data_IF_827699354634
#
_entry.id   IF_827699354634
#
_cell.length_a   1.000
_cell.length_b   1.000
_cell.length_c   1.000
_cell.angle_alpha   90.00
_cell.angle_beta   90.00
_cell.angle_gamma   90.00
#
_symmetry.space_group_name_H-M   'P 1'
#
loop_
_entity.id
_entity.type
_entity.pdbx_description
1 polymer ?
#
# COMPACT_ATOMS: atom_id res chain seq x y z
N UNK A 1 -8.55 8.22 -3.20
CA UNK A 1 -7.22 7.26 -4.03
C UNK A 1 -7.17 7.30 -5.47
N UNK A 2 -8.36 7.56 -6.18
CA UNK A 2 -9.22 7.84 -8.01
C UNK A 2 -7.52 8.37 -8.46
N UNK A 3 -7.26 9.46 -7.88
CA UNK A 3 -5.85 9.74 -8.26
C UNK A 3 -4.67 8.60 -9.08
N UNK A 4 -4.57 7.96 -7.75
CA UNK A 4 -3.41 7.24 -8.17
C UNK A 4 -3.99 5.87 -8.84
N UNK A 5 -5.30 5.47 -8.99
CA UNK A 5 -5.39 4.49 -9.79
C UNK A 5 -5.34 4.67 -10.96
N UNK A 6 -5.89 5.60 -12.13
CA UNK A 6 -5.82 6.64 -12.99
C UNK A 6 -4.09 6.56 -13.30
N UNK A 7 -2.92 6.91 -12.01
CA UNK A 7 -1.68 6.60 -12.49
C UNK A 7 -1.43 5.02 -12.64
N UNK A 8 -1.58 4.09 -12.15
CA UNK A 8 -1.52 2.84 -11.78
C UNK A 8 -1.93 2.59 -13.18
N UNK A 9 -3.02 2.53 -13.74
CA UNK A 9 -3.70 2.01 -15.13
C UNK A 9 -2.51 2.52 -16.27
N UNK A 10 -2.00 3.44 -15.82
CA UNK A 10 -1.07 4.25 -17.38
C UNK A 10 0.24 3.64 -17.00
N UNK A 11 0.51 2.58 -15.88
CA UNK A 11 1.57 2.11 -16.08
C UNK A 11 2.68 2.47 -14.89
N UNK A 12 2.07 3.47 -14.07
CA UNK A 12 3.23 4.52 -13.30
C UNK A 12 2.95 3.55 -11.84
N UNK A 13 3.94 3.28 -10.73
CA UNK A 13 5.07 2.57 -9.94
C UNK A 13 4.69 3.16 -8.96
N UNK A 14 3.86 2.86 -8.02
CA UNK A 14 3.59 3.57 -6.70
C UNK A 14 4.44 2.82 -5.32
N UNK A 15 4.84 3.72 -4.46
CA UNK A 15 5.67 2.97 -3.35
C UNK A 15 4.63 3.10 -2.05
N UNK A 16 4.62 2.33 -0.93
CA UNK A 16 4.16 2.46 0.49
C UNK A 16 5.10 2.45 1.22
N UNK A 17 5.20 2.92 1.73
CA UNK A 17 6.18 3.18 3.22
C UNK A 17 5.50 2.14 4.69
N UNK A 18 6.39 1.16 5.14
CA UNK A 18 6.04 0.09 6.27
C UNK A 18 5.44 0.52 7.51
N UNK A 19 5.96 1.87 7.70
CA UNK A 19 5.15 2.69 8.65
C UNK A 19 4.17 2.68 9.06
N UNK A 20 3.59 2.70 7.80
CA UNK A 20 2.18 2.83 7.46
C UNK A 20 1.13 1.48 7.81
N UNK A 21 2.06 0.47 7.64
CA UNK A 21 1.27 -0.36 7.76
C UNK A 21 1.72 -1.50 9.23
N UNK A 22 2.35 -0.94 9.97
CA UNK A 22 3.07 -1.46 11.24
C UNK A 22 2.47 -0.41 12.76
N UNK A 23 1.47 0.41 12.67
CA UNK A 23 0.94 0.99 12.90
C UNK A 23 1.98 2.17 13.78
N UNK A 24 2.92 2.71 13.12
CA UNK A 24 3.42 3.88 14.05
C UNK A 24 2.31 5.36 13.24
N UNK A 25 1.26 5.24 12.92
CA UNK A 25 0.12 6.03 12.01
C UNK A 25 -1.20 5.62 12.73
N UNK A 26 -2.15 6.45 12.74
CA UNK A 26 -3.64 6.67 13.31
C UNK A 26 -4.07 4.79 12.34
N UNK A 27 -5.01 4.69 13.01
CA UNK A 27 -5.98 3.55 12.24
C UNK A 27 -6.49 3.87 11.02
N UNK A 28 -7.19 4.96 10.91
CA UNK A 28 -7.09 5.70 9.14
C UNK A 28 -6.41 5.40 7.94
N UNK A 29 -4.65 5.87 8.57
CA UNK A 29 -3.74 5.69 7.79
C UNK A 29 -3.22 3.81 7.36
N UNK A 30 -3.53 3.58 8.49
CA UNK A 30 -3.90 1.87 8.86
C UNK A 30 -4.79 1.63 6.99
N UNK A 31 -6.00 1.17 7.56
CA UNK A 31 -7.27 1.19 6.75
C UNK A 31 -6.98 1.71 5.76
N UNK A 32 -6.48 3.03 5.55
CA UNK A 32 -6.18 3.03 3.84
C UNK A 32 -4.92 2.59 3.30
N UNK A 33 -3.69 2.13 3.66
CA UNK A 33 -2.95 1.80 3.21
C UNK A 33 -3.25 0.20 2.99
N UNK A 34 -3.82 -0.44 3.53
CA UNK A 34 -4.63 -1.72 3.65
C UNK A 34 -5.23 -1.68 2.31
N UNK A 35 -6.49 -1.23 2.03
CA UNK A 35 -7.08 -0.45 1.26
C UNK A 35 -6.36 -0.31 -0.46
N UNK A 36 -5.11 0.42 -0.26
CA UNK A 36 -4.34 0.56 -1.45
C UNK A 36 -3.76 -0.90 -2.02
N UNK A 37 -2.98 -1.64 -0.91
CA UNK A 37 -2.64 -2.87 -1.52
C UNK A 37 -3.83 -3.87 -2.15
N UNK A 38 -5.02 -4.04 -1.35
CA UNK A 38 -6.13 -5.13 -1.54
C UNK A 38 -6.49 -4.71 -3.19
N UNK A 39 -6.36 -2.97 -3.68
CA UNK A 39 -6.96 -2.98 -4.78
C UNK A 39 -5.72 -2.62 -5.82
N UNK A 40 -4.36 -3.46 -5.15
CA UNK A 40 -3.33 -2.99 -6.81
C UNK A 40 -3.06 -1.72 -6.79
N UNK A 41 -3.07 -1.05 -5.62
CA UNK A 41 -2.49 0.61 -5.92
C UNK A 41 -1.02 1.04 -5.61
N UNK A 42 -0.59 0.05 -4.78
CA UNK A 42 0.90 -0.16 -4.59
C UNK A 42 1.83 -0.96 -5.27
N UNK A 43 2.81 -1.32 -4.89
CA UNK A 43 3.60 -2.23 -5.85
C UNK A 43 5.30 -2.61 -5.38
N UNK A 44 5.71 -1.00 -4.56
CA UNK A 44 6.83 -1.29 -3.79
C UNK A 44 6.69 -1.00 -2.24
N UNK A 45 6.90 -1.87 -1.60
CA UNK A 45 7.12 -1.80 -0.08
C UNK A 45 8.94 -1.36 0.24
N UNK A 46 8.91 0.05 0.98
CA UNK A 46 9.95 0.68 1.61
C UNK A 46 9.86 0.91 2.49
N UNK A 47 11.14 0.92 3.32
CA UNK A 47 11.32 1.40 5.10
C UNK A 47 11.17 2.85 4.87
N UNK A 48 11.61 3.73 4.05
CA UNK A 48 11.47 5.05 4.37
C UNK A 48 12.35 5.82 5.57
N UNK A 49 13.22 4.78 6.19
CA UNK A 49 14.04 4.56 7.57
C UNK A 49 15.01 6.07 7.13
N UNK A 50 15.53 6.72 8.53
CA UNK A 50 16.41 7.83 8.75
C UNK A 50 16.76 7.37 10.19
N UNK A 51 16.83 6.17 10.79
CA UNK A 51 17.21 5.79 12.22
C UNK A 51 16.72 5.07 12.95
N UNK A 52 17.67 4.45 13.81
CA UNK A 52 17.47 3.09 14.77
C UNK A 52 16.36 3.73 15.39
N UNK A 53 16.37 4.89 16.12
CA UNK A 53 15.43 5.29 17.44
C UNK A 53 14.11 5.74 16.44
N UNK A 54 14.03 6.71 15.72
CA UNK A 54 13.03 7.49 14.77
C UNK A 54 12.93 6.59 13.38
N UNK A 55 11.79 6.60 12.62
CA UNK A 55 11.30 5.89 11.80
C UNK A 55 12.45 4.55 11.39
N UNK A 56 12.39 3.68 12.17
CA UNK A 56 13.32 2.56 12.22
C UNK A 56 12.96 1.79 10.71
N UNK A 57 13.42 0.63 10.10
CA UNK A 57 13.08 0.14 8.80
C UNK A 57 12.03 -0.66 8.86
N UNK A 58 11.62 -1.35 10.08
CA UNK A 58 10.29 -2.29 9.77
C UNK A 58 10.06 -3.47 8.85
N UNK A 59 10.38 -3.43 7.60
CA UNK A 59 10.25 -3.87 6.70
C UNK A 59 10.21 -5.07 6.37
N UNK A 60 10.31 -6.22 7.38
CA UNK A 60 9.86 -7.36 8.11
C UNK A 60 8.28 -7.66 8.15
N UNK A 61 7.94 -6.90 9.39
CA UNK A 61 6.88 -6.80 10.04
C UNK A 61 5.97 -6.07 9.12
N UNK A 62 6.24 -5.04 8.06
CA UNK A 62 4.93 -4.94 6.95
C UNK A 62 5.23 -5.69 5.69
N UNK A 63 6.06 -6.72 5.54
CA UNK A 63 6.20 -7.75 4.66
C UNK A 63 5.00 -8.42 4.86
N UNK A 64 5.28 -9.24 6.45
CA UNK A 64 3.84 -9.91 6.54
C UNK A 64 2.64 -9.71 6.77
N UNK A 65 2.41 -8.20 6.89
CA UNK A 65 0.89 -7.61 6.72
C UNK A 65 0.94 -7.44 5.54
N UNK A 66 1.74 -7.37 4.08
CA UNK A 66 1.56 -7.61 2.70
C UNK A 66 1.34 -9.09 2.48
N UNK A 67 1.68 -9.74 2.84
CA UNK A 67 1.65 -11.08 2.73
C UNK A 67 0.15 -11.77 3.32
N UNK A 68 0.08 -11.25 4.52
CA UNK A 68 -1.67 -11.73 5.20
C UNK A 68 -3.13 -10.96 4.29
N UNK A 69 -2.72 -9.90 3.50
CA UNK A 69 -3.64 -9.13 2.92
C UNK A 69 -3.31 -9.56 1.19
N UNK A 70 -2.12 -9.67 0.76
CA UNK A 70 -1.95 -10.27 -0.92
C UNK A 70 -1.48 -11.54 -1.37
N UNK A 71 -0.90 -12.61 -0.20
CA UNK A 71 -0.11 -13.29 -0.44
C UNK A 71 1.35 -12.93 -0.32
N UNK A 72 1.64 -14.14 -0.19
CA UNK A 72 3.52 -14.15 -0.60
C UNK A 72 4.03 -13.82 -1.52
N UNK A 73 3.30 -14.24 -2.42
CA UNK A 73 3.48 -14.25 -3.98
C UNK A 73 4.05 -12.09 -4.01
N UNK A 74 2.75 -11.71 -3.73
CA UNK A 74 2.10 -10.12 -3.45
C UNK A 74 3.83 -9.69 -2.88
N UNK A 75 3.68 -10.22 -1.87
CA UNK A 75 4.75 -9.60 -0.96
C UNK A 75 6.02 -9.53 -1.31
N UNK A 76 6.44 -10.99 -2.00
CA UNK A 76 7.79 -11.43 -2.12
C UNK A 76 7.84 -10.00 -3.53
N UNK A 77 7.10 -10.26 -4.44
CA UNK A 77 7.26 -9.25 -5.61
C UNK A 77 7.46 -7.42 -5.10
N UNK A 78 6.65 -7.20 -3.95
CA UNK A 78 6.89 -5.91 -3.49
C UNK A 78 8.27 -5.72 -2.74
N UNK A 79 9.17 -6.65 -2.30
CA UNK A 79 9.94 -6.45 -1.67
C UNK A 79 11.21 -6.67 -2.39
N UNK A 80 10.79 -7.63 -3.40
CA UNK A 80 12.33 -8.25 -3.98
C UNK A 80 12.21 -8.37 -5.64
N UNK A 81 11.31 -8.68 -6.20
CA UNK A 81 11.36 -8.92 -7.37
C UNK A 81 11.15 -7.55 -8.18
N UNK A 82 10.43 -6.93 -8.00
CA UNK A 82 10.46 -5.00 -8.41
C UNK A 82 11.64 -4.50 -8.08
N UNK A 83 11.70 -4.35 -6.87
CA UNK A 83 13.07 -3.53 -6.63
C UNK A 83 14.13 -3.53 -7.12
N UNK A 84 14.39 -5.56 -7.56
CA UNK A 84 15.61 -5.71 -8.23
C UNK A 84 15.47 -5.68 -9.43
N UNK A 85 13.99 -5.75 -10.58
CA UNK A 85 14.46 -5.26 -11.75
C UNK A 85 14.19 -3.87 -12.15
N UNK A 86 13.90 -2.64 -10.76
CA UNK A 86 14.30 -1.44 -11.16
C UNK A 86 16.11 -1.06 -10.78
N UNK A 87 16.61 -1.79 -10.21
CA UNK A 87 18.15 -1.76 -9.97
C UNK A 87 18.71 -2.34 -11.10
N UNK A 88 18.36 -3.58 -11.29
CA UNK A 88 19.17 -3.80 -12.75
C UNK A 88 18.51 -3.12 -14.37
N UNK A 89 17.51 -1.86 -14.13
CA UNK A 89 17.26 -1.32 -15.31
C UNK A 89 16.22 -2.10 -16.24
N UNK A 90 15.39 -2.61 -15.73
CA UNK A 90 14.52 -3.79 -16.37
C UNK A 90 13.41 -2.92 -16.36
N UNK A 91 12.63 -3.30 -17.25
CA UNK A 91 11.10 -3.03 -17.31
C UNK A 91 10.23 -3.70 -16.30
N UNK A 92 9.52 -2.92 -15.72
CA UNK A 92 8.77 -3.43 -14.83
C UNK A 92 7.01 -3.20 -15.51
N UNK A 93 6.23 -4.60 -15.29
CA UNK A 93 4.78 -4.07 -15.45
C UNK A 93 4.28 -3.91 -14.65
N UNK A 94 3.80 -2.58 -13.73
CA UNK A 94 2.22 -3.02 -12.66
C UNK A 94 1.22 -3.87 -13.28
N UNK A 95 0.65 -4.77 -11.97
CA UNK A 95 -0.65 -5.33 -11.92
C UNK A 95 -2.03 -4.64 -12.33
N UNK A 96 -2.42 -5.13 -13.31
CA UNK A 96 -3.82 -4.11 -13.04
C UNK A 96 -4.50 -3.95 -11.94
N UNK A 97 -5.11 -2.74 -11.99
CA UNK A 97 -5.23 -1.93 -10.32
C UNK A 97 -7.00 -2.82 -10.12
N UNK A 98 -7.02 -3.06 -9.57
CA UNK A 98 -8.41 -3.58 -8.66
C UNK A 98 -9.79 -2.40 -8.53
N UNK A 99 -10.67 -3.02 -9.16
CA UNK A 99 -11.69 -1.81 -9.32
C UNK A 99 -11.83 -0.94 -7.50
N UNK A 100 -11.84 0.37 -7.85
CA UNK A 100 -11.80 0.87 -6.51
C UNK A 100 -13.19 1.37 -6.64
N UNK A 101 -14.02 1.22 -5.71
CA UNK A 101 -15.39 1.86 -5.71
C UNK A 101 -15.47 2.94 -3.95
N UNK A 102 -15.34 4.32 -4.32
CA UNK A 102 -15.68 5.04 -3.34
C UNK A 102 -17.30 4.76 -2.77
N UNK A 103 -17.19 3.87 -1.92
CA UNK A 103 -18.53 3.35 -1.34
C UNK A 103 -18.64 3.85 0.06
N UNK A 104 -17.44 4.20 0.84
CA UNK A 104 -17.28 4.31 2.22
C UNK A 104 -17.67 5.63 2.42
N UNK A 105 -17.37 6.92 1.84
CA UNK A 105 -17.83 8.33 2.25
C UNK A 105 -19.25 8.45 2.64
N UNK A 106 -20.21 8.08 2.38
CA UNK A 106 -21.52 8.28 2.40
C UNK A 106 -21.95 7.90 3.48
N UNK A 107 -21.45 6.59 3.83
CA UNK A 107 -22.47 5.72 4.84
C UNK A 107 -22.01 5.95 5.90
N UNK A 108 -20.56 6.11 6.08
CA UNK A 108 -20.42 6.53 7.60
C UNK A 108 -20.95 7.88 8.09
N UNK A 109 -20.98 9.39 7.31
CA UNK A 109 -21.40 10.78 7.27
C UNK A 109 -23.25 10.18 7.74
N UNK A 110 -23.37 9.50 6.98
CA UNK A 110 -25.11 9.54 7.14
C UNK A 110 -25.46 8.76 8.87
N UNK A 111 -24.28 7.72 9.10
CA UNK A 111 -24.82 6.59 10.33
C UNK A 111 -24.41 7.78 11.22
N UNK A 112 -23.25 8.95 11.48
CA UNK A 112 -22.60 9.49 12.46
C UNK A 112 -23.59 10.94 12.44
N UNK A 113 -24.39 11.17 11.33
CA UNK A 113 -25.55 12.45 11.63
C UNK A 113 -26.38 11.91 11.64
N UNK A 114 -27.19 10.16 11.95
CA UNK A 114 -28.79 10.46 12.12
C UNK A 114 -28.92 9.65 13.75
N UNK A 115 -27.78 8.82 13.72
CA UNK A 115 -27.82 8.13 14.92
C UNK A 115 -26.85 8.71 16.12
N UNK A 116 -27.18 9.89 16.79
CA UNK A 116 -26.67 9.92 18.09
C UNK A 116 -27.32 9.93 19.37
#
# INVERSE_FOLDING_TARGET
PMRLFRWVEMGILAQITAASLVQEFSEEILDFSQELIEHRLVHILVSDAHGLKRRSPKLSAARDVVASIAGESAARRMTEDIPRRILEGKFVEPDDPLPYRSAKHGLRVYFDRFFK
#
